data_IF_266492580754
#
_entry.id   IF_266492580754
#
_cell.length_a   1.000
_cell.length_b   1.000
_cell.length_c   1.000
_cell.angle_alpha   90.00
_cell.angle_beta   90.00
_cell.angle_gamma   90.00
#
_symmetry.space_group_name_H-M   'P 1'
#
loop_
_entity.id
_entity.type
_entity.pdbx_description
1 polymer ?
#
# COMPACT_ATOMS: atom_id res chain seq x y z
N UNK A 1 -3.67 -15.60 17.74
CA UNK A 1 -2.74 -15.68 18.79
C UNK A 1 -2.98 -13.96 19.36
N UNK A 2 -2.08 -13.81 20.13
CA UNK A 2 -2.33 -12.15 20.54
C UNK A 2 -0.78 -11.24 19.51
N UNK A 3 -0.30 -12.35 18.78
CA UNK A 3 0.73 -11.97 17.56
C UNK A 3 0.74 -12.79 17.02
N UNK A 4 0.86 -12.58 15.16
CA UNK A 4 1.05 -13.24 14.13
C UNK A 4 1.83 -12.76 13.48
N UNK A 5 2.66 -13.18 12.59
CA UNK A 5 3.87 -13.17 11.60
C UNK A 5 3.64 -14.18 10.37
N UNK A 6 3.95 -13.52 9.51
CA UNK A 6 4.49 -14.17 8.15
C UNK A 6 5.19 -13.42 7.14
N UNK A 7 5.59 -14.91 6.44
CA UNK A 7 6.75 -14.00 5.68
C UNK A 7 6.65 -15.50 4.15
N UNK A 8 6.41 -14.54 2.61
CA UNK A 8 6.53 -15.41 1.86
C UNK A 8 7.74 -14.80 1.10
N UNK A 9 8.20 -15.77 0.22
CA UNK A 9 9.16 -15.54 -0.82
C UNK A 9 9.25 -16.50 -1.96
N UNK A 10 9.81 -15.53 -3.05
CA UNK A 10 9.35 -16.29 -4.60
C UNK A 10 8.16 -15.35 -5.22
N UNK A 11 8.10 -16.02 -6.51
CA UNK A 11 7.46 -15.07 -8.14
C UNK A 11 6.27 -14.67 -7.28
N UNK A 12 5.31 -15.58 -6.64
CA UNK A 12 4.21 -15.51 -6.26
C UNK A 12 4.06 -15.37 -4.67
N UNK A 13 4.99 -15.10 -3.67
CA UNK A 13 4.80 -15.01 -2.58
C UNK A 13 3.56 -14.38 -1.70
N UNK A 14 3.16 -15.45 -0.74
CA UNK A 14 1.91 -14.75 -0.50
C UNK A 14 2.28 -15.03 1.51
N UNK A 15 1.70 -13.60 2.15
CA UNK A 15 2.15 -13.59 3.55
C UNK A 15 0.83 -13.07 4.32
N UNK A 16 0.24 -13.44 5.03
CA UNK A 16 -1.34 -13.45 5.94
C UNK A 16 -0.67 -13.43 7.15
N UNK A 17 -0.91 -12.41 8.16
CA UNK A 17 -1.02 -12.17 9.47
C UNK A 17 -2.09 -11.58 10.36
N UNK A 18 -2.42 -12.81 11.12
CA UNK A 18 -4.00 -11.98 11.95
C UNK A 18 -3.45 -12.73 13.56
N UNK A 19 -4.02 -10.89 14.25
CA UNK A 19 -3.63 -11.13 15.67
C UNK A 19 -3.61 -9.83 16.07
N UNK A 20 -3.63 -9.57 17.92
CA UNK A 20 -3.50 -8.28 17.95
C UNK A 20 -2.52 -7.72 17.75
N UNK A 21 -1.46 -7.92 17.14
CA UNK A 21 0.04 -7.81 16.37
C UNK A 21 -0.24 -8.60 15.38
N UNK A 22 0.08 -8.53 13.81
CA UNK A 22 -0.31 -9.14 12.86
C UNK A 22 1.29 -8.41 11.94
N UNK A 23 2.00 -9.31 11.45
CA UNK A 23 2.70 -8.46 10.63
C UNK A 23 3.81 -9.76 9.53
N UNK A 24 3.11 -9.18 8.34
CA UNK A 24 3.18 -9.46 7.30
C UNK A 24 4.20 -9.13 6.01
N UNK A 25 5.11 -10.10 5.49
CA UNK A 25 6.01 -9.92 4.40
C UNK A 25 6.19 -10.80 3.09
N UNK A 26 5.51 -9.86 2.30
CA UNK A 26 6.14 -10.72 0.81
C UNK A 26 6.79 -10.78 -0.12
N UNK A 27 7.73 -11.37 -0.39
CA UNK A 27 8.89 -10.35 -1.59
C UNK A 27 8.85 -11.34 -2.90
N UNK A 28 8.78 -10.92 -4.13
CA UNK A 28 8.28 -11.10 -5.29
C UNK A 28 7.36 -11.09 -6.29
N UNK A 29 8.16 -11.04 -7.19
CA UNK A 29 7.73 -10.34 -8.84
C UNK A 29 5.94 -10.45 -8.47
N UNK A 30 5.31 -11.23 -7.81
CA UNK A 30 3.85 -11.13 -7.28
C UNK A 30 3.21 -10.86 -6.08
N UNK A 31 4.23 -10.39 -4.58
CA UNK A 31 4.04 -10.51 -3.49
C UNK A 31 2.50 -9.78 -3.24
N UNK A 32 2.27 -10.48 -2.47
CA UNK A 32 0.97 -10.20 -1.54
C UNK A 32 1.05 -10.33 -0.14
N UNK A 33 1.26 -8.87 0.61
CA UNK A 33 1.29 -9.29 2.25
C UNK A 33 0.06 -8.20 2.69
N UNK A 34 -0.60 -9.45 3.80
CA UNK A 34 -2.06 -8.87 4.53
C UNK A 34 -2.11 -8.89 5.87
N UNK A 35 -1.89 -7.94 6.68
CA UNK A 35 -1.81 -7.96 8.17
C UNK A 35 -2.83 -7.19 8.70
N UNK A 36 -3.97 -8.22 9.76
CA UNK A 36 -5.23 -8.23 10.11
C UNK A 36 -4.77 -8.08 12.00
N UNK A 37 -4.62 -6.96 12.15
CA UNK A 37 -4.98 -6.64 13.81
C UNK A 37 -4.90 -5.60 14.12
N UNK A 38 -5.43 -4.86 15.62
CA UNK A 38 -4.92 -3.78 16.18
C UNK A 38 -3.74 -2.82 16.21
N UNK A 39 -2.79 -3.60 15.64
CA UNK A 39 -1.14 -3.18 15.23
C UNK A 39 -0.55 -4.20 13.79
N UNK A 40 -1.40 -3.95 12.89
CA UNK A 40 -1.53 -4.58 11.60
C UNK A 40 -0.13 -4.23 10.53
N UNK A 41 0.92 -4.49 10.76
CA UNK A 41 2.35 -4.26 9.64
C UNK A 41 2.04 -4.96 8.05
N UNK A 42 1.82 -4.58 7.17
CA UNK A 42 2.37 -5.13 5.96
C UNK A 42 2.93 -4.68 4.84
N UNK A 43 4.00 -5.80 4.69
CA UNK A 43 4.90 -5.24 3.22
C UNK A 43 4.64 -6.09 2.30
N UNK A 44 5.05 -5.60 1.02
CA UNK A 44 5.01 -6.05 -0.16
C UNK A 44 6.07 -5.69 -1.20
N UNK A 45 7.06 -6.28 -1.76
CA UNK A 45 7.97 -6.07 -2.52
C UNK A 45 8.13 -6.81 -4.10
N UNK A 46 8.41 -6.53 -4.91
CA UNK A 46 8.07 -6.69 -6.05
C UNK A 46 7.68 -6.10 -7.51
N UNK A 47 7.54 -6.19 -8.40
CA UNK A 47 7.13 -6.15 -9.99
C UNK A 47 5.66 -5.35 -9.71
N UNK A 48 5.07 -6.01 -9.17
CA UNK A 48 3.31 -5.78 -8.49
C UNK A 48 2.76 -5.63 -6.94
N UNK A 49 3.51 -5.93 -6.28
CA UNK A 49 3.52 -5.78 -5.09
C UNK A 49 2.42 -5.03 -3.91
N UNK A 50 1.73 -6.21 -3.36
CA UNK A 50 -0.10 -5.65 -3.30
C UNK A 50 0.62 -5.76 -1.78
N UNK A 51 0.00 -4.95 -0.80
CA UNK A 51 -0.08 -4.77 0.81
C UNK A 51 -1.12 -4.17 1.29
N UNK A 52 -1.76 -5.06 1.99
CA UNK A 52 -3.15 -4.51 2.82
C UNK A 52 -2.90 -4.34 4.59
N UNK A 53 -3.61 -3.33 4.69
CA UNK A 53 -3.52 -3.68 6.47
C UNK A 53 -4.91 -2.72 6.89
N UNK A 54 -5.01 -3.48 7.66
CA UNK A 54 -7.10 -3.83 8.09
C UNK A 54 -7.37 -3.51 9.19
N UNK A 55 -6.63 -3.48 9.88
CA UNK A 55 -6.80 -2.86 11.68
C UNK A 55 -6.54 -1.57 11.96
N UNK A 56 -7.03 -1.33 13.07
CA UNK A 56 -6.44 0.02 13.74
C UNK A 56 -5.10 0.35 13.76
N UNK A 57 -4.26 1.36 13.88
CA UNK A 57 -2.88 1.76 13.47
C UNK A 57 -2.21 1.21 12.84
N UNK A 58 -2.79 0.66 11.34
CA UNK A 58 -2.24 -0.49 10.43
C UNK A 58 -1.13 0.36 9.42
N UNK A 59 -0.20 -0.21 9.02
CA UNK A 59 0.75 0.19 8.01
C UNK A 59 0.85 -0.52 6.84
N UNK A 60 0.31 -0.37 5.55
CA UNK A 60 0.58 -0.91 4.61
C UNK A 60 1.92 -0.36 3.78
N UNK A 61 2.96 -1.26 3.62
CA UNK A 61 3.47 -0.51 2.33
C UNK A 61 3.68 -1.54 1.31
N UNK A 62 3.76 -0.86 -0.10
CA UNK A 62 4.22 -1.84 -1.51
C UNK A 62 5.47 -0.79 -1.95
N UNK A 63 5.95 -1.65 -3.01
CA UNK A 63 7.44 -1.21 -3.02
C UNK A 63 7.77 -1.46 -4.45
N UNK A 64 8.56 -1.84 -5.17
CA UNK A 64 9.12 -1.76 -5.98
C UNK A 64 7.50 -1.16 -8.04
N UNK A 65 7.99 -1.77 -9.27
CA UNK A 65 6.88 -1.44 -9.72
C UNK A 65 6.07 -1.89 -9.51
N UNK A 66 4.39 -0.95 -9.66
CA UNK A 66 3.37 -0.61 -9.93
C UNK A 66 2.70 -1.53 -8.43
N UNK A 67 3.49 -0.98 -7.27
CA UNK A 67 2.80 -1.37 -5.96
C UNK A 67 1.84 -0.90 -5.49
N UNK A 68 0.90 -1.53 -4.45
CA UNK A 68 -0.68 -1.20 -4.42
C UNK A 68 -0.16 -0.99 -2.69
N UNK A 69 -0.76 -0.20 -2.04
CA UNK A 69 -0.82 -0.38 -0.44
C UNK A 69 -2.28 0.08 -0.48
N UNK A 70 -2.86 -0.51 0.62
CA UNK A 70 -4.40 -0.34 0.89
C UNK A 70 -4.03 -0.28 2.83
N UNK A 71 -4.87 0.81 3.31
CA UNK A 71 -4.85 1.25 4.50
C UNK A 71 -6.56 1.40 5.28
N UNK A 72 -7.09 0.56 5.34
CA UNK A 72 -8.79 0.38 5.86
C UNK A 72 -8.78 0.34 7.00
N UNK A 73 -7.90 0.63 8.16
CA UNK A 73 -8.35 0.68 9.48
C UNK A 73 -8.66 1.80 9.84
N UNK A 74 -8.50 2.03 11.28
CA UNK A 74 -9.04 3.47 11.88
C UNK A 74 -7.39 3.84 12.19
N UNK A 75 -6.74 5.10 11.85
CA UNK A 75 -5.55 5.91 12.25
C UNK A 75 -4.75 4.69 11.33
N UNK A 76 -4.94 4.58 10.18
CA UNK A 76 -3.76 3.34 9.40
C UNK A 76 -3.10 4.33 8.29
N UNK A 77 -1.90 4.07 7.86
CA UNK A 77 -1.21 4.56 6.71
C UNK A 77 -0.68 3.44 5.45
N UNK A 78 -1.27 3.98 4.26
CA UNK A 78 -0.95 2.93 3.29
C UNK A 78 0.15 4.13 2.03
N UNK A 79 1.61 3.44 2.29
CA UNK A 79 2.59 4.32 1.81
C UNK A 79 3.11 2.66 0.14
N UNK A 80 2.87 4.11 -0.91
CA UNK A 80 3.53 3.35 -2.01
C UNK A 80 5.03 3.76 -2.40
N UNK A 81 5.69 3.42 -2.38
CA UNK A 81 7.06 4.14 -2.45
C UNK A 81 7.97 3.55 -3.80
N UNK A 82 7.36 2.79 -4.91
CA UNK A 82 7.65 2.19 -5.59
C UNK A 82 7.30 2.81 -7.14
N UNK A 83 7.99 2.55 -8.49
CA UNK A 83 7.48 3.10 -9.58
C UNK A 83 6.24 3.10 -9.89
N UNK A 84 5.32 4.35 -10.53
CA UNK A 84 3.99 3.58 -10.33
C UNK A 84 3.25 3.00 -9.34
N UNK A 85 3.72 3.84 -8.45
CA UNK A 85 2.85 3.06 -7.13
C UNK A 85 1.65 3.57 -6.86
N UNK A 86 0.57 3.00 -6.40
CA UNK A 86 -0.73 3.66 -5.81
C UNK A 86 -1.01 3.02 -4.56
N UNK A 87 -2.19 4.06 -4.08
CA UNK A 87 -2.34 4.11 -2.17
C UNK A 87 -3.97 4.38 -2.19
N UNK A 88 -4.38 3.79 -1.49
CA UNK A 88 -6.08 4.25 -1.16
C UNK A 88 -5.84 4.04 0.23
N UNK A 89 -6.92 4.43 1.10
CA UNK A 89 -7.82 3.95 2.37
C UNK A 89 -8.83 4.56 2.96
N UNK A 90 -9.25 3.98 3.83
CA UNK A 90 -10.07 4.69 4.73
C UNK A 90 -10.48 5.90 4.78
N UNK A 91 -11.81 6.65 5.27
CA UNK A 91 -11.65 8.01 6.05
C UNK A 91 -10.61 7.75 7.18
N UNK A 92 -10.18 9.36 7.29
CA UNK A 92 -9.17 9.52 8.77
C UNK A 92 -7.73 8.65 8.49
N UNK A 93 -7.46 8.20 7.51
CA UNK A 93 -6.03 7.21 7.57
C UNK A 93 -5.37 8.31 6.81
N UNK A 94 -3.90 8.31 6.65
CA UNK A 94 -3.01 8.67 5.42
C UNK A 94 -2.90 7.50 4.28
N UNK A 95 -2.49 8.56 2.98
CA UNK A 95 -1.58 7.99 1.91
C UNK A 95 -0.04 8.56 1.69
N UNK A 96 0.72 7.85 1.33
CA UNK A 96 1.85 8.33 1.19
C UNK A 96 2.32 8.03 -0.07
N UNK A 97 2.52 8.83 -1.32
CA UNK A 97 3.20 8.11 -2.68
C UNK A 97 4.51 9.06 -2.96
N UNK A 98 5.10 8.55 -3.95
CA UNK A 98 6.21 8.46 -4.49
C UNK A 98 5.93 8.87 -6.23
N UNK A 99 6.19 9.72 -6.80
CA UNK A 99 6.56 10.03 -8.29
C UNK A 99 8.43 9.62 -8.50
N UNK A 100 8.48 8.93 -9.41
CA UNK A 100 10.47 8.25 -10.02
C UNK A 100 10.13 9.17 -11.62
N UNK A 101 10.90 9.63 -12.07
CA UNK A 101 11.55 9.64 -13.57
C UNK A 101 12.08 8.23 -13.84
N UNK A 102 12.24 8.79 -15.13
CA UNK A 102 12.44 7.59 -16.39
C UNK A 102 14.00 6.81 -15.76
N UNK A 103 14.60 7.64 -15.64
CA UNK A 103 15.83 6.64 -14.48
C UNK A 103 15.43 6.63 -13.12
N UNK A 104 14.17 6.49 -12.93
CA UNK A 104 13.79 5.79 -11.26
C UNK A 104 14.67 6.89 -9.95
N UNK A 105 15.15 8.42 -10.03
CA UNK A 105 15.08 9.33 -9.41
C UNK A 105 13.74 9.42 -8.45
N UNK A 106 13.78 10.11 -7.68
CA UNK A 106 12.49 10.73 -6.71
C UNK A 106 12.40 11.82 -7.11
N UNK A 107 11.39 12.19 -7.98
CA UNK A 107 10.58 13.91 -8.25
C UNK A 107 10.14 14.37 -7.59
N UNK A 108 8.96 13.49 -6.84
CA UNK A 108 8.24 14.04 -5.66
C UNK A 108 7.62 12.54 -4.92
N UNK A 109 7.40 13.76 -3.29
CA UNK A 109 6.97 12.67 -2.59
C UNK A 109 5.54 13.63 -1.96
N UNK A 110 4.20 12.86 -1.74
CA UNK A 110 3.31 13.53 -0.81
C UNK A 110 2.77 12.62 -0.30
N UNK A 111 2.36 13.31 0.79
CA UNK A 111 1.44 12.64 1.88
C UNK A 111 -0.40 13.41 2.05
N UNK A 112 -0.99 12.73 2.14
CA UNK A 112 -2.62 13.43 2.92
C UNK A 112 -3.10 12.50 3.49
N UNK A 113 -3.85 13.06 4.36
CA UNK A 113 -5.08 12.61 5.02
C UNK A 113 -6.52 12.22 3.78
N UNK A 114 -6.93 10.83 4.43
CA UNK A 114 -7.85 10.87 3.53
C UNK A 114 -9.14 11.28 4.01
N UNK A 115 -10.35 12.04 3.32
CA UNK A 115 -10.96 12.27 3.59
C UNK A 115 -11.04 14.15 4.00
N UNK A 116 -10.07 13.98 3.62
CA UNK A 116 -8.91 15.86 3.39
C UNK A 116 -8.17 15.69 1.92
N UNK A 117 -8.41 17.37 1.67
CA UNK A 117 -7.86 18.16 0.68
C UNK A 117 -8.16 17.27 -0.89
N UNK A 118 -8.90 16.90 -0.99
CA UNK A 118 -9.56 16.37 -2.26
C UNK A 118 -9.49 14.37 -2.00
N UNK A 119 -9.20 13.82 -1.28
CA UNK A 119 -8.48 13.12 -1.33
C UNK A 119 -9.49 11.91 -0.58
N UNK A 120 -10.02 11.32 -1.68
CA UNK A 120 -11.57 10.36 -1.24
C UNK A 120 -11.71 8.96 -0.56
N UNK A 121 -12.18 8.49 0.34
CA UNK A 121 -12.27 6.92 0.72
C UNK A 121 -11.73 6.40 -0.24
N UNK A 122 -11.62 5.30 -0.14
CA UNK A 122 -11.37 3.42 -0.67
C UNK A 122 -11.46 4.50 -2.58
N UNK A 123 -10.58 5.45 -2.53
CA UNK A 123 -10.14 5.27 -4.16
C UNK A 123 -8.66 5.31 -4.10
N UNK A 124 -8.32 4.52 -5.39
CA UNK A 124 -6.85 4.70 -5.56
C UNK A 124 -6.31 6.18 -5.95
N UNK A 125 -5.02 6.63 -5.83
CA UNK A 125 -3.86 7.66 -5.79
C UNK A 125 -2.73 7.09 -6.85
N UNK A 126 -2.28 8.21 -7.40
CA UNK A 126 -1.16 8.10 -7.93
C UNK A 126 -1.08 9.43 -7.29
N UNK A 127 0.45 9.55 -8.24
CA UNK A 127 1.46 11.06 -8.42
C UNK A 127 1.65 10.93 -9.81
N UNK A 128 1.58 12.45 -10.46
CA UNK A 128 1.32 12.76 -11.61
C UNK A 128 2.97 13.12 -11.84
N UNK A 129 3.06 13.44 -12.74
CA UNK A 129 4.93 14.44 -12.69
C UNK A 129 4.68 15.50 -12.50
N UNK A 130 3.74 16.22 -11.69
CA UNK A 130 3.89 17.66 -10.99
C UNK A 130 3.38 17.63 -9.56
N UNK A 131 3.78 15.89 -9.25
CA UNK A 131 3.78 15.39 -7.98
C UNK A 131 2.33 16.01 -7.44
N UNK A 132 1.00 16.10 -8.45
CA UNK A 132 -0.52 15.97 -7.53
C UNK A 132 -0.76 14.86 -7.67
N UNK A 133 -1.77 14.71 -6.53
CA UNK A 133 -2.65 13.19 -6.46
C UNK A 133 -3.45 13.25 -7.39
N UNK A 134 -3.79 12.22 -8.12
CA UNK A 134 -4.97 11.62 -9.47
C UNK A 134 -5.36 10.58 -9.14
N UNK A 135 -6.53 10.11 -9.23
CA UNK A 135 -7.25 9.52 -9.68
C UNK A 135 -6.52 7.82 -10.40
N UNK A 136 -5.82 7.01 -9.50
CA UNK A 136 -6.07 5.68 -10.29
C UNK A 136 -6.62 5.33 -11.34
N UNK A 137 -6.54 5.11 -12.88
CA UNK A 137 -7.55 4.61 -13.52
C UNK A 137 -8.04 2.85 -12.86
N UNK A 138 -9.12 2.79 -13.09
CA UNK A 138 -9.62 1.52 -12.49
C UNK A 138 -9.16 0.71 -14.10
N UNK A 139 -8.24 -0.60 -13.56
CA UNK A 139 -7.51 -1.09 -14.97
C UNK A 139 -9.05 -2.19 -14.49
N UNK A 140 -9.98 -1.71 -15.73
CA UNK A 140 -11.32 -2.64 -15.79
C UNK A 140 -10.66 -4.09 -16.20
N UNK A 141 -11.32 -5.08 -15.00
CA UNK A 141 -11.29 -6.22 -15.09
C UNK A 141 -11.81 -6.93 -16.92
N UNK A 142 -10.73 -6.49 -17.58
CA UNK A 142 -11.16 -7.63 -18.80
C UNK A 142 -11.57 -8.85 -18.92
N UNK A 143 -12.88 -8.48 -19.09
CA UNK A 143 -14.08 -9.73 -19.55
C UNK A 143 -13.44 -11.10 -19.26
#
# INVERSE_FOLDING_TARGET
GVRGAASATGVRGAASATGYQGAASATGDQGAASATGYQGAASATGVRGAASATGDQGAASATGYQGAASATGEASVAAATGWNGRAQGADGCAIVLVHRDGDGNIVHIRASKVGDNGIKPGVWYELDADGQFVEAEDQGDGE
#
